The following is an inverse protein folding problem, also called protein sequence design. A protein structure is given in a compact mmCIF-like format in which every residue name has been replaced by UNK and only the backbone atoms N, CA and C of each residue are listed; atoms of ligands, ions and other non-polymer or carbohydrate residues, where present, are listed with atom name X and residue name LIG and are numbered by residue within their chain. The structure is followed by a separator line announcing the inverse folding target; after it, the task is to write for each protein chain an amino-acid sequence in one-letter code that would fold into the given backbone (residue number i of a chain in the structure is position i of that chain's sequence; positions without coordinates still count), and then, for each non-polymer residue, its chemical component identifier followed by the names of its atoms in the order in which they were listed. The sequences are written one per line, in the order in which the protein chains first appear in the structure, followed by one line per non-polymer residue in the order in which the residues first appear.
data_IF_377145198697
#
_entry.id   IF_377145198697
#
_cell.length_a   1.000
_cell.length_b   1.000
_cell.length_c   1.000
_cell.angle_alpha   90.00
_cell.angle_beta   90.00
_cell.angle_gamma   90.00
#
_symmetry.space_group_name_H-M   'P 1'
#
loop_
_entity.id
_entity.type
_entity.pdbx_description
1 polymer ?
#
# COMPACT_ATOMS: atom_id res chain seq x y z
N UNK A 1 18.39 -0.85 -6.73
CA UNK A 1 17.39 -0.86 -5.66
C UNK A 1 18.88 -1.64 -4.86
N UNK A 2 19.26 -2.86 -5.07
CA UNK A 2 20.68 -3.35 -4.01
C UNK A 2 21.34 -2.69 -3.61
N UNK A 3 22.02 -2.33 -4.85
CA UNK A 3 23.69 -1.54 -4.32
C UNK A 3 23.80 0.07 -3.98
N UNK A 4 22.17 0.62 -3.84
CA UNK A 4 21.49 2.44 -3.57
C UNK A 4 20.71 1.73 -2.78
N UNK A 5 20.85 1.45 -0.89
CA UNK A 5 19.94 1.10 -0.51
C UNK A 5 20.33 1.35 1.31
N UNK A 6 19.14 1.82 1.75
CA UNK A 6 19.09 2.39 3.20
C UNK A 6 19.68 1.48 4.21
N UNK A 7 20.37 0.66 3.71
CA UNK A 7 20.91 -0.74 4.99
C UNK A 7 22.67 -0.68 5.23
N UNK A 8 23.03 0.37 4.48
CA UNK A 8 24.08 0.64 3.45
C UNK A 8 25.15 1.54 4.54
N UNK A 9 26.61 1.52 4.52
CA UNK A 9 26.95 2.59 5.77
C UNK A 9 26.92 3.86 5.37
N UNK A 10 26.87 4.25 4.22
CA UNK A 10 26.73 5.83 3.21
C UNK A 10 25.33 6.20 3.78
N UNK A 11 24.35 5.51 4.67
CA UNK A 11 23.59 6.10 4.29
C UNK A 11 22.78 6.89 5.90
N UNK A 12 24.00 7.46 6.41
CA UNK A 12 23.85 8.12 7.60
C UNK A 12 23.11 9.86 6.45
N UNK A 13 23.18 10.33 5.93
CA UNK A 13 22.25 11.44 5.16
C UNK A 13 21.03 11.20 4.19
N UNK A 14 20.50 9.81 4.28
CA UNK A 14 18.90 9.76 3.26
C UNK A 14 17.97 10.36 4.45
N UNK A 15 17.06 11.61 3.85
CA UNK A 15 15.93 11.82 4.48
C UNK A 15 14.86 10.87 4.83
N UNK A 16 13.97 11.17 5.54
CA UNK A 16 12.88 10.19 5.42
C UNK A 16 12.22 9.75 4.53
N UNK A 17 11.76 10.84 3.80
CA UNK A 17 11.02 10.86 2.24
C UNK A 17 11.88 10.24 1.13
N UNK A 18 13.24 10.46 1.20
CA UNK A 18 14.45 9.21 0.43
C UNK A 18 14.55 7.86 0.55
N UNK A 19 14.07 7.59 2.08
CA UNK A 19 13.56 6.16 2.73
C UNK A 19 12.63 5.50 2.41
N UNK A 20 11.38 6.44 2.59
CA UNK A 20 9.90 6.18 2.45
C UNK A 20 10.36 5.59 1.16
N UNK A 21 10.22 6.33 -0.02
CA UNK A 21 10.17 6.41 -1.31
C UNK A 21 10.88 5.32 -1.70
N UNK A 22 12.10 4.74 -1.30
CA UNK A 22 12.92 3.37 -1.75
C UNK A 22 12.17 2.14 -1.50
N UNK A 23 11.40 2.11 -0.16
CA UNK A 23 10.70 1.06 0.80
C UNK A 23 9.36 0.65 -0.39
N UNK A 24 8.60 2.14 -0.36
CA UNK A 24 7.81 1.66 -1.54
C UNK A 24 8.28 1.39 -3.07
N UNK A 25 9.16 1.77 -3.56
CA UNK A 25 9.52 0.99 -4.96
C UNK A 25 10.07 -0.35 -4.74
N UNK A 26 10.84 -0.78 -3.67
CA UNK A 26 11.14 -1.87 -3.30
C UNK A 26 9.96 -3.25 -3.86
N UNK A 27 9.23 -2.56 -2.41
CA UNK A 27 7.66 -3.56 -2.31
C UNK A 27 6.99 -3.48 -3.39
N UNK A 28 6.47 -2.47 -4.29
CA UNK A 28 5.99 -2.59 -5.86
C UNK A 28 6.89 -3.14 -6.79
N UNK A 29 8.00 -3.30 -6.76
CA UNK A 29 8.82 -4.15 -8.09
C UNK A 29 9.30 -5.55 -7.55
N UNK A 30 9.33 -5.86 -6.60
CA UNK A 30 9.24 -6.76 -5.65
C UNK A 30 8.30 -7.85 -5.83
N UNK A 31 7.09 -6.81 -5.62
CA UNK A 31 5.38 -7.79 -6.20
C UNK A 31 5.57 -7.77 -7.86
N UNK A 32 5.61 -7.03 -8.48
CA UNK A 32 6.15 -6.72 -9.92
C UNK A 32 6.76 -8.21 -10.36
N UNK A 33 7.70 -8.08 -9.67
CA UNK A 33 8.70 -9.17 -9.79
C UNK A 33 8.27 -10.69 -9.82
N UNK A 34 7.65 -10.75 -8.21
CA UNK A 34 7.28 -12.00 -8.28
C UNK A 34 5.95 -12.61 -9.04
N UNK A 35 5.03 -11.23 -9.18
CA UNK A 35 4.02 -11.80 -10.29
C UNK A 35 4.63 -12.51 -11.61
N UNK A 36 5.62 -11.61 -12.22
CA UNK A 36 6.22 -12.32 -13.77
C UNK A 36 6.48 -13.65 -13.90
N UNK A 37 7.46 -13.68 -12.61
CA UNK A 37 7.93 -15.05 -12.33
C UNK A 37 7.42 -16.49 -11.84
N UNK A 38 5.95 -15.83 -11.76
CA UNK A 38 5.55 -16.77 -11.62
C UNK A 38 3.59 -16.59 -12.71
N UNK A 39 4.40 -16.13 -13.87
CA UNK A 39 2.97 -16.03 -14.42
C UNK A 39 3.00 -17.30 -15.56
N UNK A 40 1.70 -17.71 -16.39
CA UNK A 40 0.36 -17.06 -15.70
C UNK A 40 -0.16 -17.27 -14.25
N UNK A 41 -0.81 -16.93 -13.80
CA UNK A 41 -2.26 -16.81 -12.55
C UNK A 41 -2.80 -16.21 -12.73
N UNK A 42 -3.96 -16.66 -12.07
CA UNK A 42 -5.53 -15.62 -11.66
C UNK A 42 -4.80 -14.47 -10.72
N UNK A 43 -4.16 -14.96 -9.57
CA UNK A 43 -3.96 -14.00 -8.14
C UNK A 43 -2.73 -13.88 -7.82
N UNK A 44 -2.17 -13.27 -6.94
CA UNK A 44 -0.92 -13.35 -6.49
C UNK A 44 -1.24 -14.25 -5.08
N UNK A 45 -2.10 -14.70 -4.55
CA UNK A 45 -2.47 -15.75 -3.88
C UNK A 45 -2.53 -17.05 -4.18
N UNK A 46 -2.45 -17.17 -5.99
CA UNK A 46 -1.74 -18.60 -6.26
C UNK A 46 -0.58 -18.65 -6.08
N UNK A 47 0.32 -18.08 -5.40
CA UNK A 47 1.67 -18.36 -5.88
C UNK A 47 1.99 -18.84 -3.96
N UNK A 48 2.21 -20.01 -3.84
CA UNK A 48 2.49 -21.21 -2.57
C UNK A 48 3.91 -21.25 -2.74
N UNK A 49 5.16 -21.08 -2.31
CA UNK A 49 6.61 -21.81 -2.50
C UNK A 49 6.72 -22.30 -0.59
N UNK A 50 7.27 -23.64 -0.67
CA UNK A 50 7.26 -24.38 0.51
C UNK A 50 6.25 -24.02 1.61
N UNK A 51 4.95 -23.78 1.42
CA UNK A 51 3.83 -23.82 1.93
C UNK A 51 3.62 -22.20 2.74
N UNK A 52 4.35 -21.24 2.17
CA UNK A 52 4.66 -19.29 1.87
C UNK A 52 3.90 -19.03 0.97
N UNK A 53 3.16 -17.95 1.29
CA UNK A 53 2.41 -16.86 0.33
C UNK A 53 3.07 -16.14 0.10
N UNK A 54 3.19 -15.59 -1.06
CA UNK A 54 3.48 -14.57 -2.05
C UNK A 54 4.00 -13.60 -0.77
N UNK A 55 3.64 -13.10 -0.07
CA UNK A 55 4.03 -11.87 1.30
C UNK A 55 5.20 -12.51 1.99
N UNK A 56 5.10 -13.89 2.33
CA UNK A 56 5.91 -14.09 3.24
C UNK A 56 6.79 -15.18 2.49
N UNK A 57 6.94 -15.15 1.17
CA UNK A 57 8.39 -15.62 0.83
C UNK A 57 9.56 -14.91 1.15
N UNK A 58 11.00 -15.19 1.42
CA UNK A 58 12.56 -14.39 1.64
C UNK A 58 13.01 -14.28 0.32
N UNK A 59 12.61 -13.26 -0.70
CA UNK A 59 12.81 -13.16 -2.02
C UNK A 59 13.59 -11.55 -2.37
N UNK A 60 13.56 -11.09 -1.82
CA UNK A 60 13.72 -9.47 -1.69
C UNK A 60 15.21 -9.34 -1.47
N UNK A 61 16.22 -8.94 -2.12
CA UNK A 61 17.58 -8.62 -1.52
C UNK A 61 17.92 -7.17 -1.66
N UNK A 62 18.67 -6.61 -0.34
CA UNK A 62 18.27 -5.19 0.39
C UNK A 62 19.58 -5.52 0.53
N UNK A 63 21.20 -5.17 -0.10
CA UNK A 63 22.01 -4.85 0.76
C UNK A 63 22.56 -6.23 0.86
N UNK A 64 23.00 -6.65 2.24
CA UNK A 64 23.31 -8.55 2.58
C UNK A 64 22.22 -8.99 3.29
N UNK A 65 20.63 -8.25 3.51
CA UNK A 65 19.80 -9.03 4.04
C UNK A 65 18.47 -9.54 2.83
N UNK A 66 17.53 -10.16 3.36
CA UNK A 66 16.73 -10.82 2.47
C UNK A 66 15.58 -10.16 3.63
N UNK A 67 14.19 -10.09 2.50
CA UNK A 67 13.01 -9.38 3.08
C UNK A 67 12.15 -10.15 2.28
N UNK A 68 11.02 -9.92 2.93
CA UNK A 68 9.51 -10.39 2.72
C UNK A 68 8.60 -9.32 1.95
N UNK A 69 7.81 -9.26 1.29
CA UNK A 69 6.63 -8.21 1.21
C UNK A 69 6.09 -7.79 2.65
N UNK A 70 6.17 -8.78 3.41
CA UNK A 70 4.78 -8.83 4.41
C UNK A 70 6.00 -7.88 5.55
N UNK A 71 7.55 -8.13 5.88
CA UNK A 71 8.07 -7.14 6.27
C UNK A 71 8.91 -6.05 6.01
N UNK A 72 8.80 -5.68 4.71
CA UNK A 72 8.91 -4.38 4.54
C UNK A 72 7.23 -3.34 4.58
N UNK A 73 6.31 -4.09 4.44
CA UNK A 73 4.78 -3.53 5.09
C UNK A 73 4.71 -3.42 6.05
N UNK A 74 5.07 -4.37 7.12
CA UNK A 74 4.33 -4.43 8.28
C UNK A 74 5.72 -3.66 9.35
N UNK A 75 6.99 -4.16 9.53
CA UNK A 75 8.06 -4.53 10.33
C UNK A 75 8.80 -2.65 9.39
N UNK A 76 8.68 -1.74 8.44
CA UNK A 76 9.32 -0.73 7.96
C UNK A 76 8.20 0.18 7.28
N UNK A 77 7.40 -0.36 6.28
CA UNK A 77 6.82 1.10 6.22
C UNK A 77 5.61 1.42 7.24
N UNK A 78 4.86 0.26 8.06
CA UNK A 78 3.80 0.64 9.08
C UNK A 78 4.71 1.19 10.30
N UNK A 79 5.56 0.54 10.85
CA UNK A 79 6.08 0.97 11.78
C UNK A 79 6.84 1.92 11.96
N UNK A 80 7.49 2.18 10.84
CA UNK A 80 8.49 3.85 10.81
C UNK A 80 7.92 4.71 10.64
N UNK A 81 7.10 4.71 9.48
CA UNK A 81 6.78 6.25 9.22
C UNK A 81 5.45 6.49 10.03
N UNK A 82 4.52 5.49 10.68
CA UNK A 82 3.25 5.83 10.83
C UNK A 82 2.26 6.85 10.09
N UNK A 83 2.21 6.35 8.51
CA UNK A 83 1.75 7.00 7.41
C UNK A 83 0.84 6.10 6.99
N UNK A 84 -0.37 6.36 7.92
CA UNK A 84 -1.46 5.47 6.60
C UNK A 84 -1.46 5.66 4.80
N UNK A 85 -1.38 6.46 4.55
CA UNK A 85 -0.92 6.57 3.08
C UNK A 85 -0.12 5.79 2.22
N UNK A 86 0.54 5.04 3.28
CA UNK A 86 1.69 3.41 2.62
C UNK A 86 0.80 2.50 2.53
N UNK A 87 -0.88 2.52 2.59
CA UNK A 87 -1.88 1.23 1.96
C UNK A 87 -2.30 1.79 0.90
N UNK A 88 -2.32 2.73 0.60
CA UNK A 88 -2.23 3.52 -0.95
C UNK A 88 -1.05 3.80 -2.44
N UNK A 89 0.26 3.72 -1.90
CA UNK A 89 1.55 3.50 -2.16
C UNK A 89 1.44 2.38 -2.60
N UNK A 90 1.81 1.42 -1.62
CA UNK A 90 2.19 -0.05 -2.01
C UNK A 90 0.81 -1.07 -2.73
N UNK A 91 0.90 -1.53 -4.01
CA UNK A 91 0.31 -2.69 -4.39
C UNK A 91 0.61 -3.97 -4.62
N UNK A 92 -0.69 -4.89 -3.92
CA UNK A 92 -0.72 -6.64 -4.32
C UNK A 92 -1.03 -6.97 -5.73
N UNK A 93 -0.72 -6.10 -6.64
CA UNK A 93 -1.39 -6.53 -7.89
C UNK A 93 -3.04 -7.23 -8.15
N UNK A 94 -3.95 -6.78 -6.85
CA UNK A 94 -5.14 -7.27 -7.13
C UNK A 94 -6.06 -5.96 -7.99
N UNK A 95 -7.19 -6.66 -7.82
CA UNK A 95 -8.28 -5.81 -8.79
C UNK A 95 -8.31 -4.24 -7.76
N UNK A 96 -8.65 -5.11 -6.41
CA UNK A 96 -9.35 -4.03 -5.65
C UNK A 96 -7.91 -3.11 -5.00
N UNK A 97 -6.54 -3.47 -5.21
CA UNK A 97 -5.62 -2.61 -4.57
C UNK A 97 -5.88 -0.93 -5.44
N UNK A 98 -5.20 -0.45 -4.96
CA UNK A 98 -5.01 1.03 -5.14
C UNK A 98 -4.38 0.83 -6.35
N UNK A 99 -4.29 1.94 -7.32
CA UNK A 99 -3.51 2.40 -8.47
C UNK A 99 -1.99 2.64 -8.41
N UNK A 100 -1.36 1.75 -8.79
CA UNK A 100 0.03 1.47 -9.26
C UNK A 100 0.07 2.77 -10.35
N UNK A 101 1.18 3.56 -9.94
CA UNK A 101 1.81 4.41 -10.36
C UNK A 101 2.58 4.45 -11.65
N UNK A 102 2.51 5.47 -12.78
CA UNK A 102 3.45 5.03 -13.73
C UNK A 102 4.47 5.45 -14.07
N UNK A 103 5.04 6.17 -12.22
CA UNK A 103 6.38 6.83 -12.09
C UNK A 103 6.86 6.32 -10.54
N UNK A 104 8.05 6.27 -10.56
CA UNK A 104 8.74 5.89 -9.06
C UNK A 104 8.17 6.98 -8.32
N UNK A 105 8.66 6.60 -6.75
CA UNK A 105 8.46 7.50 -5.67
C UNK A 105 9.86 7.95 -5.39
N UNK A 106 10.41 9.33 -5.25
CA UNK A 106 11.32 9.98 -5.17
C UNK A 106 11.27 10.51 -3.95
N UNK A 107 12.12 11.38 -3.26
CA UNK A 107 12.36 12.13 -2.00
C UNK A 107 11.60 13.52 -2.32
N UNK A 108 11.54 13.95 -3.71
CA UNK A 108 10.56 15.03 -3.79
C UNK A 108 9.22 15.00 -4.00
N UNK A 109 8.95 14.03 -4.74
CA UNK A 109 6.86 13.54 -4.88
C UNK A 109 6.80 12.82 -3.62
N UNK A 110 7.34 12.05 -3.14
CA UNK A 110 6.62 10.60 -2.17
C UNK A 110 5.46 11.76 -1.74
N UNK A 111 5.47 12.61 -0.36
CA UNK A 111 4.43 13.02 -0.02
C UNK A 111 2.94 13.41 -0.90
N UNK A 112 3.53 14.09 -1.90
CA UNK A 112 2.43 14.50 -2.93
C UNK A 112 1.80 13.53 -3.66
N UNK A 113 2.71 12.50 -3.87
CA UNK A 113 2.59 11.44 -4.72
C UNK A 113 1.51 10.87 -3.86
N UNK A 114 1.35 10.62 -2.64
CA UNK A 114 0.90 9.51 -1.26
C UNK A 114 -0.73 10.48 -1.17
N UNK A 115 -0.61 11.75 -0.98
CA UNK A 115 -1.62 12.31 -0.63
C UNK A 115 -2.89 12.57 -1.71
N UNK A 116 -2.23 12.13 -3.05
CA UNK A 116 -3.12 12.33 -4.54
C UNK A 116 -3.18 10.81 -4.37
N UNK A 117 -2.59 9.46 -4.51
CA UNK A 117 -3.31 8.64 -4.28
C UNK A 117 -4.03 8.13 -3.39
N UNK A 118 -4.00 8.74 -2.40
CA UNK A 118 -5.20 8.53 -1.29
C UNK A 118 -5.87 9.26 -1.43
N UNK A 119 -6.35 10.53 -2.29
CA UNK A 119 -7.05 11.34 -2.75
C UNK A 119 -8.06 10.41 -4.10
N UNK A 120 -6.94 10.26 -4.90
CA UNK A 120 -8.45 9.29 -5.58
C UNK A 120 -8.26 8.04 -5.30
N UNK A 121 -7.99 7.20 -4.52
CA UNK A 121 -8.43 5.87 -3.83
C UNK A 121 -9.56 5.95 -2.87
N UNK A 122 -10.36 7.28 -2.18
CA UNK A 122 -11.24 7.33 -1.53
C UNK A 122 -12.08 7.81 -2.69
N UNK A 123 -12.03 8.43 -3.36
CA UNK A 123 -12.94 9.06 -4.66
C UNK A 123 -13.57 8.55 -5.61
N UNK A 124 -12.66 6.87 -5.43
CA UNK A 124 -12.95 5.91 -6.44
C UNK A 124 -14.12 5.05 -6.40
N UNK A 125 -15.75 5.42 -7.24
CA UNK A 125 -16.46 4.73 -7.31
C UNK A 125 -16.66 3.51 -7.37
N UNK A 126 -15.48 2.50 -7.90
CA UNK A 126 -15.03 1.12 -7.78
C UNK A 126 -14.49 0.62 -6.19
N UNK A 127 -13.53 1.50 -5.93
CA UNK A 127 -12.96 1.10 -4.37
C UNK A 127 -14.15 1.37 -3.41
N UNK A 128 -14.86 2.59 -3.15
CA UNK A 128 -15.70 2.72 -2.31
C UNK A 128 -16.87 4.08 -2.68
N UNK A 129 -18.34 3.35 -2.03
CA UNK A 129 -18.89 4.43 -2.58
C UNK A 129 -19.34 5.40 -1.48
N UNK A 130 -19.31 6.60 -1.52
CA UNK A 130 -18.96 7.18 -0.17
C UNK A 130 -20.23 8.42 -0.67
N UNK A 131 -21.14 8.30 0.32
CA UNK A 131 -22.15 9.27 0.32
C UNK A 131 -22.54 9.89 1.94
N UNK A 132 -23.20 11.23 2.24
CA UNK A 132 -23.08 11.74 3.23
C UNK A 132 -23.68 11.07 4.63
N UNK A 133 -24.18 10.15 4.62
CA UNK A 133 -24.97 9.19 5.27
C UNK A 133 -24.37 7.50 5.60
N UNK A 134 -24.00 7.11 4.16
CA UNK A 134 -23.51 5.66 4.17
C UNK A 134 -22.17 5.47 3.39
N UNK A 135 -21.48 5.15 3.86
CA UNK A 135 -20.38 4.62 3.17
C UNK A 135 -20.00 3.24 3.15
N UNK A 136 -19.61 2.76 1.85
CA UNK A 136 -18.90 1.75 1.66
C UNK A 136 -17.81 1.42 1.09
N UNK A 137 -16.72 1.02 2.05
CA UNK A 137 -15.22 0.95 1.58
C UNK A 137 -15.08 0.08 1.39
N UNK A 138 -13.64 -0.25 0.58
CA UNK A 138 -12.57 -1.28 0.52
C UNK A 138 -12.09 -1.53 1.89
N UNK A 139 -11.84 -2.71 1.83
CA UNK A 139 -11.33 -4.00 2.98
C UNK A 139 -10.20 -3.11 3.64
N UNK A 140 -9.47 -3.02 2.48
CA UNK A 140 -8.01 -1.71 3.36
C UNK A 140 -8.21 -1.35 4.61
N UNK A 141 -9.58 -0.01 4.67
CA UNK A 141 -9.89 0.23 5.45
C UNK A 141 -10.27 -0.38 7.05
N UNK A 142 -10.58 -1.92 6.77
CA UNK A 142 -11.00 -2.66 7.60
C UNK A 142 -9.54 -3.00 8.40
N UNK A 143 -9.18 -3.97 7.25
CA UNK A 143 -7.80 -5.23 7.65
C UNK A 143 -6.92 -3.40 8.57
N UNK A 144 -6.58 -2.37 8.25
CA UNK A 144 -5.61 -1.67 8.45
C UNK A 144 -6.52 -0.29 9.55
N UNK A 145 -7.57 -0.88 9.77
CA UNK A 145 -8.60 0.60 10.63
C UNK A 145 -7.65 0.60 12.23
N UNK A 146 -6.94 0.06 12.44
CA UNK A 146 -5.81 0.47 13.79
C UNK A 146 -4.97 1.74 13.03
N UNK A 147 -4.45 1.91 11.60
CA UNK A 147 -3.27 2.69 11.43
C UNK A 147 -4.22 3.79 10.58
N UNK A 148 -5.45 4.00 10.29
CA UNK A 148 -6.36 5.13 10.07
C UNK A 148 -6.94 5.58 10.97
N UNK A 149 -7.55 4.96 12.34
CA UNK A 149 -7.88 5.77 13.60
C UNK A 149 -6.98 6.41 14.81
N UNK A 150 -6.01 6.36 14.57
CA UNK A 150 -4.98 6.50 14.82
C UNK A 150 -4.72 8.02 15.29
N UNK A 151 -5.57 8.87 14.73
CA UNK A 151 -5.45 9.57 14.98
C UNK A 151 -7.39 10.72 15.04
N UNK A 152 -8.20 9.57 15.51
CA UNK A 152 -9.21 9.77 15.55
C UNK A 152 -10.07 8.77 14.63
N UNK A 153 -11.21 9.23 14.33
CA UNK A 153 -12.69 8.15 13.55
C UNK A 153 -11.96 7.97 12.62
N UNK A 154 -12.37 7.03 12.08
CA UNK A 154 -12.35 6.79 10.18
C UNK A 154 -13.07 7.74 9.38
N UNK A 155 -13.96 7.88 9.66
CA UNK A 155 -14.82 9.24 9.21
C UNK A 155 -14.34 10.38 9.23
N UNK A 156 -13.61 10.73 10.41
CA UNK A 156 -12.34 12.34 10.57
C UNK A 156 -11.17 11.95 9.04
N UNK A 157 -11.06 10.56 9.28
CA UNK A 157 -9.61 10.38 8.51
C UNK A 157 -10.28 10.72 7.16
N UNK A 158 -11.59 9.80 6.29
CA UNK A 158 -11.79 9.92 5.36
C UNK A 158 -12.42 11.43 4.88
N UNK A 159 -12.57 12.29 5.73
CA UNK A 159 -13.12 13.54 5.51
C UNK A 159 -11.73 14.44 5.25
N UNK A 160 -11.13 14.16 5.55
CA UNK A 160 -9.82 14.67 4.92
C UNK A 160 -9.23 14.46 3.20
N UNK A 161 -10.00 13.60 2.61
CA UNK A 161 -9.41 13.36 1.28
C UNK A 161 -10.75 13.49 0.33
N UNK A 162 -11.87 13.18 1.36
CA UNK A 162 -13.51 12.82 0.23
C UNK A 162 -13.90 13.98 -0.20
N UNK A 163 -14.31 14.15 -1.25
CA UNK A 163 -15.26 15.16 -2.00
C UNK A 163 -16.26 15.31 -1.22
N UNK A 164 -17.11 14.44 -0.41
CA UNK A 164 -18.24 14.94 -0.07
C UNK A 164 -18.11 14.43 1.92
N UNK A 165 -18.51 15.64 2.17
CA UNK A 165 -18.75 15.73 3.42
C UNK A 165 -19.66 14.33 4.30
N UNK A 166 -19.29 13.75 5.23
CA UNK A 166 -19.75 12.24 5.42
C UNK A 166 -20.01 13.05 7.17
N UNK A 167 -20.64 12.33 7.71
CA UNK A 167 -21.84 12.27 9.01
C UNK A 167 -21.09 12.09 9.97
N UNK A 168 -20.49 11.91 10.96
CA UNK A 168 -19.88 11.47 12.66
C UNK A 168 -20.59 10.12 12.22
N UNK A 169 -21.86 10.53 12.18
CA UNK A 169 -22.68 9.03 12.48
C UNK A 169 -23.01 8.18 11.39
N UNK A 170 -22.61 8.16 10.02
CA UNK A 170 -22.75 7.61 8.83
C UNK A 170 -22.70 6.34 9.36
N UNK A 171 -22.99 5.53 8.61
CA UNK A 171 -23.18 4.15 8.81
C UNK A 171 -21.81 3.71 7.85
N UNK A 172 -21.16 2.51 8.03
CA UNK A 172 -20.07 2.14 7.47
C UNK A 172 -20.29 0.38 6.90
N UNK A 173 -19.69 0.35 5.89
CA UNK A 173 -19.87 -1.19 5.49
C UNK A 173 -18.75 -1.35 4.89
N UNK A 174 -17.87 -2.78 4.43
CA UNK A 174 -17.22 -3.41 3.79
C UNK A 174 -17.49 -3.72 2.48
N UNK A 175 -17.38 -3.12 1.05
CA UNK A 175 -16.86 -4.10 0.31
C UNK A 175 -16.16 -5.68 0.16
N UNK A 176 -16.13 -6.56 -0.69
CA UNK A 176 -15.90 -7.23 -0.97
C UNK A 176 -14.63 -6.88 -1.78
N UNK A 177 -13.77 -8.12 -1.43
CA UNK A 177 -12.02 -7.89 -2.02
C UNK A 177 -11.85 -8.44 -3.03
N UNK A 178 -11.77 -7.48 -4.39
CA UNK A 178 -11.28 -8.93 -5.99
C UNK A 178 -10.02 -9.13 -5.60
N UNK A 179 -9.79 -10.52 -5.58
CA UNK A 179 -8.18 -10.46 -5.37
C UNK A 179 -7.50 -10.98 -7.01
N UNK A 180 -8.36 -11.22 -8.00
CA UNK A 180 -8.00 -11.46 -9.52
C UNK A 180 -6.54 -10.59 -9.58
N UNK A 181 -6.13 -10.88 -10.49
CA UNK A 181 -5.23 -9.39 -10.45
C UNK A 181 -5.56 -8.44 -11.67
N UNK A 182 -4.58 -7.79 -11.27
CA UNK A 182 -5.42 -6.13 -12.06
C UNK A 182 -4.27 -6.00 -13.78
N UNK A 183 -4.20 -7.05 -14.68
CA UNK A 183 -4.27 -6.69 -15.14
C UNK A 183 -5.22 -6.23 -16.55
N UNK A 184 -5.08 -5.69 -17.56
CA UNK A 184 -5.77 -4.90 -18.65
C UNK A 184 -5.13 -6.08 -20.08
#
# INVERSE_FOLDING_TARGET
LEKNNPTTVNVKNWSLNKEKAYWLNTYNAYTIKIILTNYPLKSIRDIKIDGKTAWKIPFIKVGENTYTLDWIEHEILRKKYNDPRIHVGINCASMSCPKLLNFAFSENNVETALTNLMVGFINDDDRNKISKNNVELSKIFDWFSTDFKKNGTIIEYLNKYTRIKINEKAIIKYLTYDWSLNIK
#
